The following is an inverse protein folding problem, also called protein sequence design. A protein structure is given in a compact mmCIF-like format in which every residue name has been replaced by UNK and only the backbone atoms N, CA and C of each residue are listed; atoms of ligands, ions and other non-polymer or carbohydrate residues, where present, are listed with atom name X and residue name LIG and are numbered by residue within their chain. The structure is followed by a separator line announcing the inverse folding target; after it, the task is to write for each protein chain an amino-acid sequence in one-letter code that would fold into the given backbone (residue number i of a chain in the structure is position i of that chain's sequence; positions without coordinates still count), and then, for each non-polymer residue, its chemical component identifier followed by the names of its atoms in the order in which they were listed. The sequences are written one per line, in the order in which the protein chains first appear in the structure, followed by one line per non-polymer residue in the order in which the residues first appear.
data_IF_808670108008
#
_entry.id   IF_808670108008
#
_cell.length_a   1.000
_cell.length_b   1.000
_cell.length_c   1.000
_cell.angle_alpha   90.00
_cell.angle_beta   90.00
_cell.angle_gamma   90.00
#
_symmetry.space_group_name_H-M   'P 1'
#
loop_
_entity.id
_entity.type
_entity.pdbx_description
1 polymer ?
#
# COMPACT_ATOMS: atom_id res chain seq x y z
N UNK A 1 -11.23 -8.86 16.86
CA UNK A 1 -11.94 -8.30 15.75
C UNK A 1 -11.60 -7.68 15.00
N UNK A 2 -11.40 -7.32 13.18
CA UNK A 2 -11.35 -6.62 12.64
C UNK A 2 -12.23 -6.23 11.83
N UNK A 3 -12.95 -4.94 11.51
CA UNK A 3 -13.86 -4.60 10.91
C UNK A 3 -12.96 -4.04 8.99
N UNK A 4 -13.66 -4.71 7.73
CA UNK A 4 -13.16 -4.44 6.69
C UNK A 4 -13.84 -3.59 6.52
N UNK A 5 -13.04 -1.93 6.16
CA UNK A 5 -13.90 -0.91 5.71
C UNK A 5 -13.35 -0.52 4.08
N UNK A 6 -12.80 -1.33 3.47
CA UNK A 6 -12.65 -0.56 1.96
C UNK A 6 -11.92 -2.45 1.42
N UNK A 7 -12.13 -3.00 0.40
CA UNK A 7 -11.60 -3.72 -0.49
C UNK A 7 -11.08 -3.18 -2.05
N UNK A 8 -10.27 -3.45 -2.15
CA UNK A 8 -9.33 -2.59 -4.17
C UNK A 8 -8.67 -4.14 -5.35
N UNK A 9 -8.78 -4.09 -5.39
CA UNK A 9 -8.14 -5.31 -6.44
C UNK A 9 -7.42 -4.76 -7.81
N UNK A 10 -6.30 -5.24 -8.03
CA UNK A 10 -5.36 -4.79 -8.70
C UNK A 10 -4.78 -6.31 -9.48
N UNK A 11 -4.77 -6.14 -10.85
CA UNK A 11 -4.40 -6.86 -11.87
C UNK A 11 -3.24 -7.13 -13.05
N UNK A 12 -2.58 -7.65 -12.51
CA UNK A 12 -1.27 -6.97 -13.93
C UNK A 12 -0.29 -8.35 -13.73
N UNK A 13 0.22 -8.62 -14.56
CA UNK A 13 1.38 -9.15 -15.01
C UNK A 13 1.24 -10.74 -14.63
N UNK A 14 0.38 -11.16 -14.28
CA UNK A 14 -0.01 -12.63 -13.89
C UNK A 14 0.05 -12.63 -11.69
N UNK A 15 -0.15 -11.23 -11.21
CA UNK A 15 0.63 -10.87 -9.97
C UNK A 15 -1.26 -10.11 -9.78
N UNK A 16 -1.94 -10.30 -8.34
CA UNK A 16 -3.00 -10.10 -8.20
C UNK A 16 -2.54 -9.72 -7.11
N UNK A 17 -3.07 -8.00 -6.58
CA UNK A 17 -2.88 -7.50 -5.51
C UNK A 17 -4.44 -7.01 -4.79
N UNK A 18 -4.76 -7.59 -3.39
CA UNK A 18 -6.07 -7.17 -2.87
C UNK A 18 -5.26 -6.44 -1.49
N UNK A 19 -6.11 -5.24 -1.99
CA UNK A 19 -5.62 -3.57 -0.83
C UNK A 19 -6.90 -3.52 0.33
N UNK A 20 -6.58 -4.20 1.54
CA UNK A 20 -8.04 -4.43 2.48
C UNK A 20 -7.48 -3.43 3.30
N UNK A 21 -8.51 -2.18 3.11
CA UNK A 21 -8.78 -1.44 3.98
C UNK A 21 -9.23 -1.83 5.77
N UNK A 22 -8.73 -1.78 6.91
CA UNK A 22 -9.02 -2.40 8.13
C UNK A 22 -8.93 -1.74 9.08
N UNK A 23 -10.02 -2.01 9.67
CA UNK A 23 -10.09 -1.51 11.66
C UNK A 23 -9.25 -2.29 12.75
N UNK A 24 -8.93 -1.93 13.20
CA UNK A 24 -8.85 -2.57 14.57
C UNK A 24 -8.69 -1.05 16.14
N UNK A 25 -8.68 -1.86 17.17
CA UNK A 25 -8.33 -1.29 18.79
C UNK A 25 -7.27 -0.27 18.46
N UNK A 26 -6.03 -0.92 17.60
CA UNK A 26 -4.82 0.24 17.51
C UNK A 26 -4.92 1.34 16.55
N UNK A 27 -6.05 1.17 15.73
CA UNK A 27 -5.90 2.16 14.94
C UNK A 27 -6.48 1.23 13.39
N UNK A 28 -6.17 2.25 12.26
CA UNK A 28 -6.47 1.72 11.03
C UNK A 28 -5.34 1.23 10.33
N UNK A 29 -5.33 0.33 9.11
CA UNK A 29 -4.18 -0.19 8.13
C UNK A 29 -4.91 -0.72 7.06
N UNK A 30 -3.72 -0.84 6.34
CA UNK A 30 -3.59 -1.06 5.10
C UNK A 30 -3.15 -2.66 5.21
N UNK A 31 -3.75 -3.72 4.56
CA UNK A 31 -3.40 -4.67 4.39
C UNK A 31 -3.51 -5.25 2.75
N UNK A 32 -1.70 -5.23 2.60
CA UNK A 32 -1.75 -5.32 0.95
C UNK A 32 -1.15 -7.31 0.75
N UNK A 33 -1.87 -7.62 -0.16
CA UNK A 33 -1.69 -9.23 -0.91
C UNK A 33 -1.36 -9.54 -1.78
N UNK A 34 -0.28 -9.93 -2.01
CA UNK A 34 0.09 -10.62 -3.64
C UNK A 34 -0.09 -12.03 -3.60
N UNK A 35 -1.05 -12.35 -4.67
CA UNK A 35 -0.72 -13.28 -5.19
C UNK A 35 0.00 -13.79 -6.35
N UNK A 36 -0.23 -14.93 -7.18
CA UNK A 36 0.63 -15.26 -8.58
C UNK A 36 -0.33 -15.91 -9.25
N UNK A 37 -1.17 -15.82 -9.86
CA UNK A 37 -2.22 -16.72 -10.90
C UNK A 37 -1.06 -17.50 -11.62
N UNK A 38 -0.77 -18.85 -11.00
CA UNK A 38 -0.23 -19.91 -11.78
C UNK A 38 -1.68 -20.60 -12.36
N UNK A 39 -1.17 -20.53 -13.79
CA UNK A 39 -2.09 -21.57 -14.97
C UNK A 39 -1.40 -23.35 -14.24
N UNK A 40 -2.94 -24.33 -14.64
CA UNK A 40 -2.61 -25.55 -14.14
C UNK A 40 -1.56 -26.27 -14.77
N UNK A 41 -0.47 -26.26 -14.12
CA UNK A 41 0.80 -26.77 -14.36
C UNK A 41 2.05 -26.59 -14.37
N UNK A 42 2.41 -25.19 -13.54
CA UNK A 42 3.69 -25.05 -12.89
C UNK A 42 3.53 -25.68 -11.62
N UNK A 43 3.67 -26.50 -10.90
CA UNK A 43 3.92 -27.27 -10.09
C UNK A 43 5.56 -27.88 -10.02
N UNK A 44 6.36 -27.09 -9.25
CA UNK A 44 7.43 -27.53 -8.79
C UNK A 44 8.80 -27.01 -10.09
N UNK A 45 9.64 -26.69 -9.88
CA UNK A 45 10.97 -26.35 -10.69
C UNK A 45 12.02 -25.15 -10.01
N UNK A 46 11.03 -24.09 -9.54
CA UNK A 46 11.56 -23.13 -8.83
C UNK A 46 11.57 -22.94 -7.88
N UNK A 47 12.90 -24.12 -7.00
CA UNK A 47 12.98 -23.58 -5.12
C UNK A 47 13.23 -22.22 -5.25
N UNK A 48 11.45 -21.66 -4.27
CA UNK A 48 12.19 -20.75 -3.14
C UNK A 48 10.52 -20.18 -2.97
N UNK A 49 9.76 -20.89 -2.27
CA UNK A 49 8.57 -20.39 -1.40
C UNK A 49 7.60 -19.31 -2.24
N UNK A 50 7.37 -20.11 -3.33
CA UNK A 50 6.48 -19.46 -4.66
C UNK A 50 5.28 -20.17 -4.79
N UNK A 51 4.66 -20.06 -3.49
CA UNK A 51 3.72 -20.30 -3.51
C UNK A 51 2.70 -19.75 -2.38
N UNK A 52 3.23 -19.14 -1.32
CA UNK A 52 2.75 -18.29 -0.55
C UNK A 52 2.20 -17.20 -0.93
N UNK A 53 0.90 -16.35 -0.60
CA UNK A 53 0.57 -15.37 -0.44
C UNK A 53 1.41 -13.89 0.22
N UNK A 54 2.13 -13.28 -0.60
CA UNK A 54 3.21 -12.19 0.15
C UNK A 54 2.15 -11.41 0.97
N UNK A 55 2.31 -10.75 1.97
CA UNK A 55 1.24 -10.12 2.23
C UNK A 55 2.24 -8.63 3.48
N UNK A 56 1.94 -7.93 2.91
CA UNK A 56 2.32 -6.97 3.77
C UNK A 56 0.82 -5.92 4.64
N UNK A 57 1.58 -5.31 5.56
CA UNK A 57 0.21 -4.24 6.49
C UNK A 57 1.07 -3.20 7.01
N UNK A 58 0.45 -2.43 6.53
CA UNK A 58 0.88 -0.71 6.69
C UNK A 58 -0.07 0.04 7.73
N UNK A 59 0.61 0.61 8.52
CA UNK A 59 -0.28 1.50 9.22
C UNK A 59 -0.76 2.54 8.82
N UNK A 60 -1.75 3.83 8.68
CA UNK A 60 -2.07 4.41 9.04
C UNK A 60 -1.19 5.77 8.55
N UNK A 61 -0.07 6.04 9.36
CA UNK A 61 0.73 6.42 9.27
C UNK A 61 1.76 6.27 8.16
N UNK A 62 2.44 4.89 8.16
CA UNK A 62 3.12 4.49 6.83
C UNK A 62 2.61 4.50 5.31
N UNK A 63 1.57 4.61 5.55
CA UNK A 63 0.75 5.13 4.28
C UNK A 63 1.02 6.11 3.22
N UNK A 64 0.92 7.24 3.78
CA UNK A 64 1.51 8.56 3.81
C UNK A 64 3.31 8.67 3.23
N UNK A 65 4.23 8.26 3.88
CA UNK A 65 5.07 7.73 3.11
C UNK A 65 5.22 6.73 2.27
N UNK A 66 4.71 5.96 2.21
CA UNK A 66 3.84 5.00 1.21
C UNK A 66 3.95 5.76 -0.05
N UNK A 67 2.79 6.92 -0.18
CA UNK A 67 2.40 7.71 -0.88
C UNK A 67 3.36 8.64 -1.53
N UNK A 68 3.86 9.25 -0.72
CA UNK A 68 5.47 10.30 -1.25
C UNK A 68 6.27 9.73 -2.08
N UNK A 69 6.80 8.32 -1.49
CA UNK A 69 7.82 7.77 -2.35
C UNK A 69 7.41 7.18 -3.60
N UNK A 70 5.57 7.06 -3.69
CA UNK A 70 5.86 6.26 -4.76
C UNK A 70 5.04 7.25 -5.82
N UNK A 71 5.14 8.54 -5.31
CA UNK A 71 4.50 10.07 -6.17
C UNK A 71 6.09 10.05 -6.83
N UNK A 72 6.77 10.40 -6.06
CA UNK A 72 8.09 10.32 -6.30
C UNK A 72 8.70 9.60 -7.38
N UNK A 73 8.78 8.21 -6.84
CA UNK A 73 9.49 7.20 -8.32
C UNK A 73 8.21 6.95 -9.33
N UNK A 74 7.04 7.77 -9.18
CA UNK A 74 6.31 8.00 -10.51
C UNK A 74 6.36 9.17 -11.20
N UNK A 75 7.07 9.82 -10.67
CA UNK A 75 7.76 11.29 -11.47
C UNK A 75 8.74 10.99 -12.32
N UNK A 76 10.25 10.42 -11.29
CA UNK A 76 11.53 10.25 -12.10
C UNK A 76 11.18 8.95 -12.91
N UNK A 77 10.55 7.90 -13.13
CA UNK A 77 9.93 7.36 -13.69
C UNK A 77 9.14 7.83 -15.37
N UNK A 78 8.40 8.30 -15.15
CA UNK A 78 6.87 8.62 -16.01
C UNK A 78 7.15 9.39 -16.86
N UNK A 79 8.16 10.08 -16.94
CA UNK A 79 8.34 10.81 -17.84
C UNK A 79 9.41 10.55 -19.01
N UNK A 80 10.21 9.29 -18.86
CA UNK A 80 11.08 8.58 -19.50
C UNK A 80 10.46 7.04 -19.97
N UNK A 81 10.05 7.40 -21.55
CA UNK A 81 9.59 5.68 -22.20
C UNK A 81 10.94 4.86 -21.55
N UNK A 82 10.93 4.19 -20.93
CA UNK A 82 11.91 2.73 -20.49
C UNK A 82 12.43 1.98 -21.84
N UNK A 83 11.73 2.03 -23.35
CA UNK A 83 12.38 2.09 -24.33
C UNK A 83 13.31 2.78 -24.47
N UNK A 84 13.17 3.90 -24.58
CA UNK A 84 14.34 5.37 -25.14
C UNK A 84 15.97 4.62 -24.27
N UNK A 85 15.90 4.41 -22.92
CA UNK A 85 16.53 4.38 -22.15
C UNK A 85 17.42 2.80 -22.30
N UNK A 86 16.72 2.15 -23.26
CA UNK A 86 17.49 0.92 -23.91
C UNK A 86 18.65 1.55 -25.13
N UNK A 87 18.66 2.50 -25.57
CA UNK A 87 19.28 2.86 -26.80
C UNK A 87 20.68 3.30 -26.61
N UNK A 88 21.12 2.81 -25.90
CA UNK A 88 22.53 2.74 -25.94
C UNK A 88 23.66 2.43 -24.41
N UNK A 89 24.61 1.13 -23.92
CA UNK A 89 25.69 1.17 -23.57
C UNK A 89 25.00 0.22 -22.40
N UNK A 90 25.70 -1.10 -22.47
CA UNK A 90 25.85 -2.23 -21.56
C UNK A 90 26.04 -1.60 -20.34
N UNK A 91 25.79 -0.59 -19.72
CA UNK A 91 25.59 0.07 -18.50
C UNK A 91 24.24 -0.44 -17.95
N UNK A 92 24.41 -1.07 -16.48
CA UNK A 92 23.01 -1.60 -15.49
C UNK A 92 22.02 -0.10 -15.35
N UNK A 93 21.03 0.36 -16.13
CA UNK A 93 19.93 1.34 -15.48
C UNK A 93 20.43 2.04 -14.03
N UNK A 94 21.21 3.36 -14.10
CA UNK A 94 20.87 3.93 -12.67
C UNK A 94 19.64 3.48 -11.72
N UNK A 95 19.77 3.15 -10.91
CA UNK A 95 18.39 3.45 -10.03
C UNK A 95 18.18 3.81 -8.63
N UNK A 96 17.48 4.51 -8.33
CA UNK A 96 17.40 5.19 -7.22
C UNK A 96 17.57 4.68 -6.16
N UNK A 97 18.16 5.55 -4.93
CA UNK A 97 18.61 4.60 -3.79
C UNK A 97 17.41 4.36 -3.26
N UNK A 98 17.48 3.16 -2.48
CA UNK A 98 15.94 2.37 -1.56
C UNK A 98 15.98 3.53 -0.55
N UNK A 99 14.58 4.06 -0.68
CA UNK A 99 13.83 4.63 0.43
C UNK A 99 13.44 3.72 2.00
N UNK A 100 13.68 4.12 2.57
CA UNK A 100 13.51 3.28 4.54
C UNK A 100 12.84 3.92 5.38
N UNK A 101 11.51 3.90 5.71
CA UNK A 101 10.75 4.42 6.83
C UNK A 101 10.61 3.18 8.32
N UNK A 102 10.33 4.33 9.27
CA UNK A 102 9.81 3.09 10.15
C UNK A 102 8.33 3.52 11.02
N UNK A 103 7.92 2.37 10.80
CA UNK A 103 6.65 2.88 12.03
C UNK A 103 5.93 2.09 12.99
N UNK A 104 6.09 1.97 14.15
CA UNK A 104 5.94 1.84 15.32
C UNK A 104 7.21 0.18 15.69
N UNK A 105 7.26 -0.67 15.59
CA UNK A 105 8.42 -1.90 15.57
C UNK A 105 8.32 -2.57 14.24
N UNK A 106 8.18 -1.79 13.32
CA UNK A 106 8.37 -2.38 11.94
C UNK A 106 9.13 -1.32 10.82
N UNK A 107 10.25 -1.67 10.41
CA UNK A 107 10.97 -0.99 8.72
C UNK A 107 10.56 -1.46 7.99
N UNK A 108 9.74 -0.29 6.97
CA UNK A 108 9.79 -0.66 5.36
C UNK A 108 11.14 -0.28 4.60
N UNK A 109 10.91 -1.20 3.71
CA UNK A 109 12.18 -1.10 2.55
C UNK A 109 11.30 -0.82 1.19
N UNK A 110 12.13 0.26 0.08
CA UNK A 110 11.11 0.25 -0.82
C UNK A 110 12.14 0.26 -1.56
N UNK A 111 12.75 -0.54 -2.32
CA UNK A 111 13.80 -0.82 -3.25
C UNK A 111 13.53 -0.68 -4.56
N UNK A 112 13.99 -0.09 -5.54
CA UNK A 112 13.74 0.02 -7.22
C UNK A 112 14.83 -1.24 -7.77
N UNK A 113 14.20 -1.83 -7.97
CA UNK A 113 14.72 -3.02 -9.25
C UNK A 113 14.80 -3.34 -10.53
N UNK A 114 15.18 -3.24 -11.42
CA UNK A 114 15.55 -3.71 -12.53
C UNK A 114 15.77 -5.30 -13.18
N UNK A 115 15.00 -5.86 -13.91
CA UNK A 115 14.97 -6.81 -14.52
C UNK A 115 14.99 -7.07 -16.10
N UNK A 116 15.06 -8.22 -16.90
CA UNK A 116 14.44 -8.13 -18.49
C UNK A 116 13.19 -7.87 -18.28
N UNK A 117 11.89 -8.03 -17.63
CA UNK A 117 10.60 -7.35 -17.96
C UNK A 117 10.30 -6.27 -17.34
N UNK A 118 11.40 -5.06 -17.17
CA UNK A 118 11.40 -4.00 -16.85
C UNK A 118 11.44 -3.50 -15.16
N UNK A 119 11.11 -2.63 -14.85
CA UNK A 119 11.68 -1.82 -13.54
C UNK A 119 10.37 -2.78 -12.73
N UNK A 120 10.71 -2.79 -11.43
CA UNK A 120 9.98 -3.02 -10.61
C UNK A 120 9.99 -2.43 -9.12
N UNK A 121 9.34 -2.22 -8.31
CA UNK A 121 9.22 -1.88 -6.83
C UNK A 121 9.32 -3.02 -6.34
N UNK A 122 10.02 -3.45 -4.93
CA UNK A 122 10.17 -3.88 -3.67
C UNK A 122 9.86 -3.00 -2.57
N UNK A 123 8.71 -3.72 -1.85
CA UNK A 123 8.18 -3.48 -0.94
C UNK A 123 8.64 -4.53 0.33
N UNK A 124 9.83 -4.13 1.28
CA UNK A 124 9.63 -5.12 2.70
C UNK A 124 9.16 -4.73 3.91
N UNK A 125 8.16 -5.44 4.39
CA UNK A 125 8.31 -4.92 5.88
C UNK A 125 8.85 -6.18 6.66
N UNK A 126 9.94 -5.61 7.67
CA UNK A 126 10.73 -6.25 8.67
C UNK A 126 10.24 -5.93 9.83
N UNK A 127 9.83 -6.76 10.98
CA UNK A 127 9.78 -7.25 11.79
C UNK A 127 10.51 -8.14 12.59
N UNK A 128 11.66 -8.24 13.06
CA UNK A 128 13.11 -9.25 13.23
C UNK A 128 11.69 -10.49 14.54
N UNK A 129 11.88 -11.43 13.90
CA UNK A 129 12.91 -12.24 12.84
C UNK A 129 12.24 -12.09 11.40
N UNK A 130 10.96 -11.73 11.46
CA UNK A 130 9.88 -12.12 10.02
C UNK A 130 10.53 -10.80 9.34
N UNK A 131 10.60 -11.08 8.02
CA UNK A 131 10.55 -10.77 6.65
C UNK A 131 9.06 -10.75 5.60
N UNK A 132 8.23 -9.88 5.20
CA UNK A 132 7.64 -10.31 4.07
C UNK A 132 7.71 -8.95 2.65
N UNK A 133 7.58 -9.49 1.91
CA UNK A 133 7.74 -8.48 0.26
C UNK A 133 6.83 -8.79 -0.63
N UNK A 134 6.25 -7.61 -0.91
CA UNK A 134 5.98 -7.81 -2.18
C UNK A 134 6.47 -7.05 -3.32
N UNK A 135 6.60 -7.25 -4.55
CA UNK A 135 6.98 -6.69 -5.47
C UNK A 135 5.57 -6.30 -6.64
N UNK A 136 5.72 -4.68 -6.76
CA UNK A 136 4.35 -4.13 -7.51
C UNK A 136 5.92 -4.39 -9.04
N UNK A 137 5.25 -4.39 -10.48
CA UNK A 137 5.34 -4.29 -11.41
C UNK A 137 5.25 -2.13 -11.84
N UNK A 138 6.26 -2.28 -12.70
CA UNK A 138 6.22 -0.21 -12.90
C UNK A 138 4.72 -0.19 -13.95
N UNK A 139 4.22 -0.96 -14.38
CA UNK A 139 3.19 -0.98 -14.74
C UNK A 139 2.07 -0.89 -13.83
N UNK A 140 2.17 -1.18 -12.46
CA UNK A 140 1.23 -0.93 -11.57
C UNK A 140 1.22 -0.38 -10.61
N UNK A 141 2.26 0.62 -10.70
CA UNK A 141 2.81 1.72 -9.87
C UNK A 141 1.09 2.60 -9.83
N UNK A 142 1.04 3.55 -11.01
CA UNK A 142 0.20 4.48 -11.54
C UNK A 142 -1.58 3.87 -10.46
N UNK A 143 -1.71 2.96 -10.89
CA UNK A 143 -2.28 2.31 -10.16
C UNK A 143 -2.73 2.02 -8.44
N UNK A 144 -1.64 1.75 -7.84
CA UNK A 144 -1.36 2.11 -6.34
C UNK A 144 -1.38 3.20 -5.88
N UNK A 145 -0.73 4.21 -6.61
CA UNK A 145 -0.64 5.24 -5.76
C UNK A 145 -2.70 6.00 -5.92
N UNK A 146 -2.79 5.64 -7.35
CA UNK A 146 -4.81 6.34 -7.20
C UNK A 146 -5.44 5.04 -6.02
N UNK A 147 -4.47 4.16 -5.86
CA UNK A 147 -5.69 3.58 -4.64
C UNK A 147 -5.20 3.89 -3.20
N UNK A 148 -3.89 4.31 -2.97
CA UNK A 148 -3.42 5.42 -1.91
C UNK A 148 -4.05 6.76 -1.48
N UNK A 149 -4.45 7.49 -2.78
CA UNK A 149 -5.23 8.86 -3.07
C UNK A 149 -6.45 8.45 -2.13
N UNK A 150 -7.32 7.47 -3.11
CA UNK A 150 -8.38 6.88 -2.48
C UNK A 150 -8.75 6.96 -1.17
N UNK A 151 -7.38 6.09 -0.25
CA UNK A 151 -7.65 5.42 0.88
C UNK A 151 -7.41 6.88 1.80
N UNK A 152 -6.79 7.45 1.53
CA UNK A 152 -6.53 8.60 1.85
C UNK A 152 -8.06 9.95 2.21
N UNK A 153 -8.39 9.74 1.41
CA UNK A 153 -10.37 10.66 1.16
C UNK A 153 -10.76 9.38 2.05
N UNK A 154 -11.12 8.09 2.34
CA UNK A 154 -12.06 7.28 2.97
C UNK A 154 -11.33 7.51 4.20
N UNK A 155 -10.10 7.90 4.50
CA UNK A 155 -10.06 7.82 6.03
C UNK A 155 -10.40 9.35 6.47
N UNK A 156 -10.70 10.24 5.87
CA UNK A 156 -10.60 11.53 6.33
C UNK A 156 -12.48 11.60 6.10
N UNK A 157 -13.37 10.79 4.94
CA UNK A 157 -14.47 10.97 5.49
C UNK A 157 -14.96 9.64 6.44
N UNK A 158 -14.37 8.63 6.69
CA UNK A 158 -14.65 8.25 8.54
C UNK A 158 -14.66 8.88 9.72
N UNK A 159 -13.43 9.91 9.31
CA UNK A 159 -12.45 10.67 10.76
C UNK A 159 -13.71 11.83 10.40
N UNK A 160 -14.10 12.28 9.65
CA UNK A 160 -15.27 13.76 10.22
C UNK A 160 -16.79 13.29 10.15
N UNK A 161 -17.13 12.09 9.61
CA UNK A 161 -18.04 11.05 10.27
C UNK A 161 -18.72 11.16 11.77
N UNK A 162 -17.29 10.85 12.40
CA UNK A 162 -17.00 10.03 13.53
C UNK A 162 -17.19 12.08 14.18
N UNK A 163 -16.84 12.53 13.95
CA UNK A 163 -16.69 14.19 14.39
C UNK A 163 -18.08 14.56 14.44
N UNK A 164 -18.78 14.54 13.48
CA UNK A 164 -19.96 14.75 12.87
C UNK A 164 -21.00 14.79 14.43
N UNK A 165 -21.08 13.46 13.97
CA UNK A 165 -21.50 12.45 15.47
C UNK A 165 -21.56 12.70 16.72
N UNK A 166 -20.27 13.40 17.26
CA UNK A 166 -19.97 13.44 19.10
C UNK A 166 -20.44 15.51 18.58
N UNK A 167 -20.46 16.00 17.99
CA UNK A 167 -21.15 17.07 17.94
C UNK A 167 -22.54 16.78 17.84
N UNK A 168 -23.16 16.20 17.52
CA UNK A 168 -24.94 16.04 17.65
C UNK A 168 -25.59 15.45 18.91
N UNK A 169 -24.50 14.85 19.18
CA UNK A 169 -24.81 14.46 20.79
C UNK A 169 -23.95 15.39 21.88
N UNK A 170 -23.97 16.64 21.76
CA UNK A 170 -23.79 17.60 22.66
C UNK A 170 -24.55 18.64 22.60
N UNK A 171 -25.52 18.46 21.17
CA UNK A 171 -26.53 19.65 21.10
C UNK A 171 -28.04 19.28 21.76
N UNK A 172 -28.14 18.05 22.37
CA UNK A 172 -29.40 17.64 22.87
C UNK A 172 -29.47 17.80 24.39
N UNK A 173 -29.20 18.72 25.33
CA UNK A 173 -28.78 18.43 26.62
C UNK A 173 -29.29 20.09 26.94
N UNK A 174 -29.46 20.47 26.58
CA UNK A 174 -30.15 22.39 27.43
C UNK A 174 -31.21 22.42 27.18
N UNK A 175 -32.23 22.82 28.28
CA UNK A 175 -33.34 23.14 28.17
C UNK A 175 -34.44 22.15 28.86
N UNK A 176 -34.54 21.70 29.76
CA UNK A 176 -35.78 21.50 30.22
C UNK A 176 -35.64 21.43 31.91
N UNK A 177 -35.49 22.67 32.55
CA UNK A 177 -35.54 22.95 34.01
C UNK A 177 -35.28 24.21 34.64
N UNK A 178 -37.03 24.57 33.84
CA UNK A 178 -37.54 25.67 34.80
C UNK A 178 -38.94 25.42 34.92
N UNK A 179 -39.44 24.92 35.83
CA UNK A 179 -38.87 25.42 37.23
C UNK A 179 -40.77 26.09 37.79
N UNK A 180 -41.31 25.72 37.93
CA UNK A 180 -42.82 26.02 38.87
C UNK A 180 -42.10 26.61 39.82
N UNK A 181 -42.38 28.38 40.08
CA UNK A 181 -43.50 28.65 40.97
C UNK A 181 -43.55 30.39 41.05
#
# INVERSE_FOLDING_TARGET
PHSVLKTEYIERDNRKYYLDLKENQRGRFLRIRQTMSRGPGMMGYFGHSLGQEQTIVLPAQGMIEFRDALVQLIEEYGEGDIEDRRGGGDEPPELPEGTSFRVDNKRFYFDVGSNRYGIFLKVSEVRPPYRNTITVPYKAWTRFGENFIKYEEEMRRIYNSHKEKRMDARGDSGEEQEGLE
#
